data_IF_240956772087
#
_entry.id   IF_240956772087
#
_cell.length_a   1.000
_cell.length_b   1.000
_cell.length_c   1.000
_cell.angle_alpha   90.00
_cell.angle_beta   90.00
_cell.angle_gamma   90.00
#
_symmetry.space_group_name_H-M   'P 1'
#
loop_
_entity.id
_entity.type
_entity.pdbx_description
1 polymer ?
#
# COMPACT_ATOMS: atom_id res chain seq x y z
N UNK A 1 9.11 -19.12 -12.79
CA UNK A 1 8.89 -18.08 -13.51
C UNK A 1 9.98 -17.06 -14.20
N UNK A 2 11.48 -17.40 -13.56
CA UNK A 2 12.53 -16.26 -14.28
C UNK A 2 12.92 -16.59 -15.86
N UNK A 3 13.03 -17.74 -15.91
CA UNK A 3 13.19 -18.21 -17.63
C UNK A 3 12.50 -17.38 -18.83
N UNK A 4 11.36 -17.74 -18.60
CA UNK A 4 10.37 -16.40 -19.46
C UNK A 4 10.90 -15.01 -19.72
N UNK A 5 11.49 -14.53 -18.49
CA UNK A 5 11.59 -12.88 -18.18
C UNK A 5 12.45 -13.00 -19.16
N UNK A 6 13.93 -13.72 -18.76
CA UNK A 6 15.13 -13.68 -19.58
C UNK A 6 15.07 -13.64 -21.13
N UNK A 7 14.06 -14.91 -21.58
CA UNK A 7 13.94 -15.59 -23.16
C UNK A 7 13.10 -14.07 -23.30
N UNK A 8 12.40 -13.41 -22.83
CA UNK A 8 11.79 -12.47 -23.64
C UNK A 8 12.94 -11.04 -23.60
N UNK A 9 13.68 -10.68 -22.71
CA UNK A 9 14.39 -9.89 -22.49
C UNK A 9 15.74 -10.15 -23.79
N UNK A 10 15.52 -11.11 -23.99
CA UNK A 10 17.07 -11.10 -25.27
C UNK A 10 16.31 -11.09 -27.05
N UNK A 11 14.74 -11.72 -26.67
CA UNK A 11 14.05 -11.60 -28.17
C UNK A 11 13.85 -10.21 -28.40
N UNK A 12 13.79 -8.89 -27.20
CA UNK A 12 13.51 -7.71 -27.15
C UNK A 12 14.24 -6.81 -27.72
N UNK A 13 15.69 -6.96 -26.98
CA UNK A 13 17.03 -6.72 -27.43
C UNK A 13 17.37 -6.72 -28.43
N UNK A 14 16.60 -7.71 -29.73
CA UNK A 14 16.68 -8.00 -30.85
C UNK A 14 16.17 -7.57 -32.22
N UNK A 15 14.97 -6.49 -31.28
CA UNK A 15 13.67 -5.80 -32.02
C UNK A 15 12.31 -6.25 -31.93
N UNK A 16 12.43 -7.76 -31.67
CA UNK A 16 10.82 -8.34 -30.99
C UNK A 16 10.34 -7.53 -30.54
N UNK A 17 9.02 -6.79 -30.74
CA UNK A 17 8.04 -5.95 -30.33
C UNK A 17 7.05 -6.61 -29.46
N UNK A 18 6.75 -8.08 -29.72
CA UNK A 18 5.82 -9.16 -28.87
C UNK A 18 6.40 -9.18 -28.03
N UNK A 19 8.09 -9.53 -28.06
CA UNK A 19 8.44 -9.51 -26.48
C UNK A 19 8.76 -8.61 -25.85
N UNK A 20 8.73 -7.37 -26.43
CA UNK A 20 8.63 -5.88 -25.39
C UNK A 20 8.05 -5.57 -24.94
N UNK A 21 6.78 -6.00 -25.64
CA UNK A 21 5.38 -5.55 -25.18
C UNK A 21 5.16 -7.11 -23.67
N UNK A 22 5.03 -8.32 -23.42
CA UNK A 22 5.36 -8.47 -22.27
C UNK A 22 6.17 -8.61 -21.42
N UNK A 23 7.22 -7.91 -22.13
CA UNK A 23 7.83 -7.25 -20.66
C UNK A 23 7.36 -5.93 -20.24
N UNK A 24 6.63 -5.39 -20.61
CA UNK A 24 5.71 -4.66 -20.45
C UNK A 24 4.84 -4.59 -19.84
N UNK A 25 4.10 -5.62 -20.14
CA UNK A 25 2.49 -6.09 -19.70
C UNK A 25 3.05 -6.28 -18.23
N UNK A 26 3.90 -7.19 -18.39
CA UNK A 26 4.46 -7.95 -16.51
C UNK A 26 4.82 -6.95 -16.03
N UNK A 27 5.87 -5.85 -16.18
CA UNK A 27 6.55 -4.96 -15.27
C UNK A 27 5.60 -4.09 -14.77
N UNK A 28 4.50 -3.42 -16.02
CA UNK A 28 4.23 -2.32 -15.49
C UNK A 28 2.99 -2.38 -14.31
N UNK A 29 2.12 -3.58 -14.46
CA UNK A 29 1.18 -2.75 -12.68
C UNK A 29 1.82 -3.06 -11.72
N UNK A 30 3.17 -3.30 -11.56
CA UNK A 30 4.37 -3.41 -10.31
C UNK A 30 4.83 -2.55 -10.15
N UNK A 31 5.51 -1.84 -11.35
CA UNK A 31 6.16 -0.13 -11.39
C UNK A 31 5.06 0.98 -11.09
N UNK A 32 3.74 0.92 -11.41
CA UNK A 32 2.86 1.40 -11.06
C UNK A 32 2.20 2.05 -9.43
N UNK A 33 2.35 1.07 -9.29
CA UNK A 33 1.99 0.75 -7.77
C UNK A 33 3.07 1.19 -6.52
N UNK A 34 4.07 0.84 -7.19
CA UNK A 34 5.54 1.48 -6.72
C UNK A 34 5.69 2.85 -6.59
N UNK A 35 5.69 3.58 -8.67
CA UNK A 35 6.06 4.68 -8.57
C UNK A 35 4.55 5.61 -7.59
N UNK A 36 3.39 5.08 -7.75
CA UNK A 36 2.44 5.95 -7.22
C UNK A 36 2.28 6.11 -5.72
N UNK A 37 3.22 5.15 -4.80
CA UNK A 37 3.40 5.30 -3.54
C UNK A 37 4.36 6.37 -3.40
N UNK A 38 5.32 6.67 -4.50
CA UNK A 38 6.66 7.36 -4.42
C UNK A 38 6.43 8.97 -4.80
N UNK A 39 5.54 8.91 -5.68
CA UNK A 39 5.12 10.57 -6.64
C UNK A 39 3.67 10.89 -6.56
N UNK A 40 2.82 9.88 -6.06
CA UNK A 40 1.38 10.33 -5.84
C UNK A 40 0.69 9.98 -7.58
N UNK A 41 0.34 11.29 -7.76
CA UNK A 41 -0.73 11.59 -9.30
C UNK A 41 0.19 11.48 -10.58
N UNK A 42 1.64 11.82 -10.23
CA UNK A 42 2.84 12.08 -11.06
C UNK A 42 3.14 10.72 -11.64
N UNK A 43 2.52 9.55 -11.15
CA UNK A 43 3.02 8.36 -11.13
C UNK A 43 3.02 7.93 -12.63
N UNK A 44 2.19 7.97 -14.00
CA UNK A 44 1.58 7.24 -14.88
C UNK A 44 2.99 8.30 -15.54
N UNK A 45 3.11 9.67 -15.58
CA UNK A 45 4.07 10.31 -16.23
C UNK A 45 5.50 9.77 -16.15
N UNK A 46 6.20 9.61 -15.07
CA UNK A 46 6.91 9.22 -14.27
C UNK A 46 7.46 7.67 -14.62
N UNK A 47 6.63 6.82 -14.99
CA UNK A 47 6.36 5.58 -15.59
C UNK A 47 6.68 5.70 -17.19
N UNK A 48 6.07 6.73 -17.84
CA UNK A 48 6.48 6.89 -19.40
C UNK A 48 7.59 7.43 -19.73
N UNK A 49 7.81 7.93 -18.77
CA UNK A 49 9.64 8.78 -18.97
C UNK A 49 10.22 7.35 -18.88
N UNK A 50 10.29 6.57 -18.08
CA UNK A 50 11.21 5.77 -17.46
C UNK A 50 10.87 4.43 -18.22
N UNK A 51 9.75 4.36 -19.34
CA UNK A 51 9.25 3.14 -20.20
C UNK A 51 10.42 3.54 -21.91
N UNK A 52 10.02 4.94 -21.81
CA UNK A 52 11.36 5.26 -23.24
C UNK A 52 12.50 5.49 -23.01
N UNK A 53 13.07 5.70 -21.45
CA UNK A 53 14.38 5.46 -21.36
C UNK A 53 14.30 3.75 -21.26
N UNK A 54 13.97 2.89 -20.60
CA UNK A 54 13.78 0.96 -20.85
C UNK A 54 14.43 1.06 -22.02
N UNK A 55 13.21 1.53 -23.16
CA UNK A 55 13.11 0.92 -24.57
C UNK A 55 14.69 1.34 -25.27
N UNK A 56 14.92 2.79 -25.31
CA UNK A 56 16.46 3.73 -25.68
C UNK A 56 17.74 2.47 -25.13
N UNK A 57 17.57 2.01 -23.52
CA UNK A 57 18.54 1.37 -23.20
C UNK A 57 19.22 0.15 -23.41
N UNK A 58 17.42 -0.53 -23.67
CA UNK A 58 17.42 -2.47 -23.60
C UNK A 58 17.97 -2.68 -24.66
N UNK A 59 18.76 -1.99 -25.32
CA UNK A 59 19.62 -3.21 -26.67
C UNK A 59 21.24 -2.96 -25.51
N UNK A 60 21.39 -2.37 -24.54
CA UNK A 60 22.57 -2.52 -23.77
C UNK A 60 22.59 -3.06 -22.89
N UNK A 61 21.68 -3.41 -22.05
CA UNK A 61 21.41 -3.94 -21.23
C UNK A 61 22.05 -5.16 -21.05
N UNK A 62 22.91 -5.36 -19.95
CA UNK A 62 24.19 -7.06 -19.90
C UNK A 62 23.94 -7.05 -18.58
N UNK A 63 23.93 -8.44 -17.91
CA UNK A 63 23.85 -9.14 -16.86
C UNK A 63 22.97 -8.36 -15.74
N UNK A 64 22.61 -9.36 -14.52
CA UNK A 64 21.59 -8.69 -13.52
C UNK A 64 20.06 -9.14 -13.68
N UNK A 65 19.57 -8.79 -13.19
CA UNK A 65 17.91 -8.91 -12.77
C UNK A 65 17.29 -7.92 -13.62
N UNK A 66 16.94 -8.27 -14.64
CA UNK A 66 15.96 -7.32 -15.62
C UNK A 66 14.98 -6.12 -14.88
N UNK A 67 14.38 -6.87 -14.05
CA UNK A 67 13.77 -5.93 -13.07
C UNK A 67 13.98 -5.45 -11.93
N UNK A 68 15.06 -5.94 -11.68
CA UNK A 68 15.94 -4.41 -10.48
C UNK A 68 16.40 -3.30 -11.67
N UNK A 69 16.80 -3.71 -12.91
CA UNK A 69 17.33 -2.75 -13.80
C UNK A 69 16.74 -1.58 -13.82
N UNK A 70 14.80 -2.23 -14.50
CA UNK A 70 14.16 -1.09 -14.61
C UNK A 70 13.09 -0.55 -13.43
N UNK A 71 13.65 -1.26 -12.76
CA UNK A 71 13.13 -0.18 -10.67
C UNK A 71 14.02 0.80 -10.77
N UNK A 72 15.44 0.63 -11.39
CA UNK A 72 16.53 1.06 -11.04
C UNK A 72 16.45 2.64 -11.74
N UNK A 73 16.29 2.74 -13.15
CA UNK A 73 15.81 3.57 -13.67
C UNK A 73 14.43 4.52 -13.41
N UNK A 74 13.61 3.68 -13.05
CA UNK A 74 12.09 4.26 -12.59
C UNK A 74 12.47 4.85 -11.01
N UNK A 75 12.99 4.52 -9.90
CA UNK A 75 13.15 4.88 -9.01
C UNK A 75 14.34 6.60 -9.12
N UNK A 76 15.44 6.57 -9.80
CA UNK A 76 16.22 7.48 -10.44
C UNK A 76 15.22 8.29 -10.64
N UNK A 77 14.23 8.20 -12.04
CA UNK A 77 13.56 9.03 -12.84
C UNK A 77 12.27 9.90 -11.27
N UNK A 78 12.15 8.91 -10.65
CA UNK A 78 11.09 9.19 -9.26
C UNK A 78 11.66 10.76 -8.89
N UNK A 79 12.59 9.96 -8.08
CA UNK A 79 13.55 10.81 -7.02
C UNK A 79 14.00 12.26 -7.73
N UNK A 80 14.25 12.05 -9.14
CA UNK A 80 14.91 13.70 -10.27
C UNK A 80 13.10 14.10 -9.95
N UNK A 81 12.49 13.47 -10.29
CA UNK A 81 10.96 14.48 -10.50
C UNK A 81 10.71 15.26 -8.96
N UNK A 82 10.96 14.46 -7.64
CA UNK A 82 10.65 15.25 -6.31
C UNK A 82 11.88 16.16 -6.13
N UNK A 83 12.93 16.07 -6.71
CA UNK A 83 14.01 17.01 -6.13
C UNK A 83 13.67 18.32 -7.62
N UNK A 84 13.00 18.36 -8.37
CA UNK A 84 12.51 19.27 -9.21
C UNK A 84 11.21 20.06 -8.45
N UNK A 85 10.13 19.35 -7.93
CA UNK A 85 9.02 19.89 -7.46
C UNK A 85 9.96 20.55 -5.86
N UNK A 86 10.65 20.17 -4.88
CA UNK A 86 11.23 20.75 -4.23
C UNK A 86 12.23 22.17 -4.69
N UNK A 87 12.73 22.07 -5.50
CA UNK A 87 13.71 23.01 -6.31
C UNK A 87 12.79 24.52 -6.77
N UNK A 88 11.25 24.07 -7.23
CA UNK A 88 10.24 25.47 -7.64
C UNK A 88 9.66 25.71 -6.45
N UNK A 89 9.79 26.91 -5.91
CA UNK A 89 9.17 27.57 -4.86
C UNK A 89 7.51 27.48 -5.43
N UNK A 90 6.70 26.78 -5.37
CA UNK A 90 5.05 26.61 -5.88
C UNK A 90 5.17 26.70 -4.28
N UNK A 91 3.75 27.97 -4.29
CA UNK A 91 2.85 28.25 -2.95
C UNK A 91 2.68 27.06 -2.10
N UNK A 92 2.74 27.00 -0.93
CA UNK A 92 2.35 26.24 0.06
C UNK A 92 1.59 24.64 -0.36
N UNK A 93 2.00 23.50 -0.80
CA UNK A 93 0.73 22.57 -0.47
C UNK A 93 0.99 22.36 0.35
N UNK A 94 0.35 21.92 1.22
CA UNK A 94 0.44 21.30 2.58
C UNK A 94 0.37 19.96 2.26
N UNK A 95 1.30 19.55 3.14
CA UNK A 95 1.32 18.07 3.51
C UNK A 95 0.56 17.14 4.22
N UNK A 96 -0.49 17.48 3.15
CA UNK A 96 -2.12 16.80 2.97
C UNK A 96 -1.97 15.97 1.47
N UNK A 97 -0.92 16.34 0.68
CA UNK A 97 -1.77 15.92 -0.38
C UNK A 97 -1.99 14.23 -0.80
N UNK A 98 -0.79 13.17 -0.06
CA UNK A 98 -1.29 11.84 -0.17
C UNK A 98 -2.54 11.51 0.41
N UNK A 99 -3.37 11.99 0.91
CA UNK A 99 -5.30 11.59 1.67
C UNK A 99 -5.98 12.16 0.34
N UNK A 100 -6.25 12.64 -0.88
CA UNK A 100 -6.94 12.67 -1.63
C UNK A 100 -7.40 11.77 -3.07
N UNK A 101 -6.31 11.12 -3.01
CA UNK A 101 -6.83 10.01 -3.88
C UNK A 101 -7.22 8.72 -3.58
N UNK A 102 -8.33 9.13 -2.34
CA UNK A 102 -9.15 7.77 -2.02
C UNK A 102 -10.49 8.45 -2.24
N UNK A 103 -10.94 8.99 -2.91
CA UNK A 103 -12.59 9.54 -3.48
C UNK A 103 -13.44 9.36 -4.67
N UNK A 104 -12.67 8.51 -5.69
CA UNK A 104 -12.90 8.42 -6.40
C UNK A 104 -12.68 7.60 -7.68
N UNK A 105 -13.55 6.24 -7.57
CA UNK A 105 -13.15 5.04 -7.49
C UNK A 105 -14.86 4.38 -7.74
N UNK A 106 -15.85 4.86 -8.06
CA UNK A 106 -17.38 4.05 -8.80
C UNK A 106 -17.41 3.07 -9.56
N UNK A 107 -16.96 1.69 -9.53
CA UNK A 107 -17.52 0.69 -10.08
C UNK A 107 -17.18 -0.69 -9.79
N UNK A 108 -18.44 -1.10 -9.42
CA UNK A 108 -18.89 -2.07 -8.17
C UNK A 108 -19.01 -4.15 -8.62
N UNK A 109 -17.32 -3.97 -9.19
CA UNK A 109 -16.87 -5.47 -9.36
C UNK A 109 -15.38 -5.79 -9.47
N UNK A 110 -14.33 -4.60 -9.82
CA UNK A 110 -12.71 -4.47 -10.33
C UNK A 110 -13.17 -3.19 -8.89
N UNK A 111 -13.64 -2.64 -8.01
CA UNK A 111 -13.54 -1.40 -7.26
C UNK A 111 -12.78 -1.85 -5.85
N UNK A 112 -13.57 -3.13 -5.42
CA UNK A 112 -13.49 -3.85 -4.07
C UNK A 112 -11.71 -3.92 -4.17
N UNK A 113 -11.16 -4.93 -5.12
CA UNK A 113 -9.97 -4.86 -5.52
C UNK A 113 -8.90 -4.00 -5.45
N UNK A 114 -9.56 -2.69 -6.01
CA UNK A 114 -8.78 -1.87 -6.41
C UNK A 114 -8.50 -0.99 -5.42
N UNK A 115 -10.15 -0.41 -4.79
CA UNK A 115 -9.70 -0.56 -3.27
C UNK A 115 -8.54 -0.46 -2.34
N UNK A 116 -8.83 -2.13 -2.17
CA UNK A 116 -8.01 -2.75 -1.32
C UNK A 116 -6.46 -2.33 -1.92
N UNK A 117 -6.20 -2.51 -3.09
CA UNK A 117 -4.60 -2.41 -3.52
C UNK A 117 -4.40 -0.77 -3.05
N UNK A 118 -5.20 0.33 -3.37
CA UNK A 118 -5.23 1.66 -3.15
C UNK A 118 -5.32 2.21 -1.76
N UNK A 119 -5.63 1.15 -1.44
CA UNK A 119 -6.09 1.35 0.63
C UNK A 119 -4.40 0.43 1.31
N UNK A 120 -4.02 -0.38 0.28
CA UNK A 120 -2.79 -0.99 1.11
C UNK A 120 -1.95 -0.19 0.46
N UNK A 121 -1.43 0.27 -0.62
CA UNK A 121 -0.51 1.34 -0.78
C UNK A 121 -0.50 2.64 -0.01
N UNK A 122 -1.56 3.34 0.12
CA UNK A 122 -1.26 4.88 0.99
C UNK A 122 -1.38 4.43 2.31
N UNK A 123 -1.56 3.03 2.98
CA UNK A 123 -0.85 2.59 4.13
C UNK A 123 0.88 2.83 4.30
N UNK A 124 0.94 1.95 3.36
CA UNK A 124 2.44 1.73 2.98
C UNK A 124 3.32 2.87 3.26
N UNK A 125 2.41 3.93 1.95
CA UNK A 125 2.95 5.61 2.42
C UNK A 125 3.49 6.01 3.56
N UNK A 126 2.66 5.60 4.91
CA UNK A 126 2.82 6.45 6.61
C UNK A 126 3.78 5.36 6.86
N UNK A 127 4.11 4.38 6.21
CA UNK A 127 5.40 3.73 7.16
C UNK A 127 7.02 4.69 7.12
N UNK A 128 7.81 4.90 7.55
CA UNK A 128 8.84 5.22 7.68
C UNK A 128 9.47 5.11 6.33
N UNK A 129 10.16 5.89 5.38
CA UNK A 129 10.80 5.98 4.22
C UNK A 129 11.47 4.79 3.65
N UNK A 130 11.93 4.40 4.12
CA UNK A 130 13.13 3.70 4.17
C UNK A 130 12.53 1.80 4.79
N UNK A 131 11.59 1.63 5.37
CA UNK A 131 10.49 0.46 5.87
C UNK A 131 9.75 0.72 4.63
N UNK A 132 8.98 1.80 4.02
CA UNK A 132 7.71 1.17 2.93
C UNK A 132 8.41 1.03 1.44
N UNK A 133 10.10 1.84 1.40
CA UNK A 133 10.36 1.44 -0.11
C UNK A 133 11.01 0.34 -0.13
N UNK A 134 11.47 -0.88 0.90
CA UNK A 134 11.94 -1.81 0.82
C UNK A 134 10.57 -3.17 1.39
N UNK A 135 9.31 -2.37 1.40
CA UNK A 135 8.38 -2.99 1.47
C UNK A 135 7.63 -3.57 0.16
N UNK A 136 7.49 -2.34 -0.79
CA UNK A 136 7.18 -2.07 -1.82
C UNK A 136 8.02 -2.62 -3.05
N UNK A 137 9.47 -2.38 -3.03
CA UNK A 137 10.16 -3.60 -3.99
C UNK A 137 10.18 -5.02 -3.84
N UNK A 138 10.17 -5.53 -2.55
CA UNK A 138 10.20 -6.65 -2.04
C UNK A 138 8.62 -7.62 -2.52
N UNK A 139 7.21 -6.53 -1.80
CA UNK A 139 6.42 -7.23 -1.86
C UNK A 139 5.13 -7.02 -3.11
N UNK A 140 5.57 -5.52 -3.37
CA UNK A 140 4.71 -5.42 -4.81
C UNK A 140 5.39 -5.40 -6.23
N UNK A 141 6.92 -4.91 -6.22
CA UNK A 141 7.44 -5.35 -6.99
C UNK A 141 8.08 -6.73 -7.20
N UNK A 142 8.23 -7.21 -5.90
CA UNK A 142 8.59 -8.53 -6.25
C UNK A 142 10.07 -9.21 -6.77
N UNK A 143 10.82 -8.33 -5.89
CA UNK A 143 12.46 -8.22 -6.17
C UNK A 143 13.16 -8.94 -4.94
N UNK A 144 14.17 -9.98 -5.13
CA UNK A 144 14.92 -10.14 -4.08
C UNK A 144 15.81 -9.26 -2.86
N UNK A 145 16.34 -9.80 -1.96
CA UNK A 145 16.69 -8.90 -0.96
C UNK A 145 17.84 -8.22 -1.92
N UNK A 146 18.65 -8.59 -2.23
CA UNK A 146 20.27 -9.12 -2.83
C UNK A 146 19.79 -7.54 -4.14
N UNK A 147 18.74 -7.87 -5.14
CA UNK A 147 17.86 -6.99 -5.99
C UNK A 147 17.69 -5.67 -5.68
N UNK A 148 16.89 -5.42 -4.91
CA UNK A 148 16.72 -4.64 -3.65
C UNK A 148 17.74 -3.77 -3.01
N UNK A 149 18.41 -4.87 -2.44
CA UNK A 149 19.77 -3.80 -2.33
C UNK A 149 20.61 -3.28 -2.79
N UNK A 150 20.72 -3.23 -4.42
CA UNK A 150 21.24 -3.04 -5.11
C UNK A 150 20.46 -1.80 -6.00
N UNK A 151 19.04 -1.57 -5.87
CA UNK A 151 18.67 -0.37 -5.69
C UNK A 151 18.34 0.46 -4.94
N UNK A 152 18.07 0.52 -3.74
CA UNK A 152 18.45 1.05 -2.62
C UNK A 152 19.73 1.54 -2.28
N UNK A 153 21.00 0.94 -2.58
CA UNK A 153 22.15 1.21 -1.93
C UNK A 153 22.74 0.43 -0.52
N UNK A 154 21.88 -0.69 -0.63
CA UNK A 154 21.98 -1.20 0.91
C UNK A 154 22.31 -2.57 0.82
N UNK A 155 22.86 -3.11 1.94
CA UNK A 155 23.02 -4.70 2.19
C UNK A 155 21.45 -5.39 2.00
N UNK A 156 21.80 -6.73 1.17
CA UNK A 156 20.34 -7.56 1.69
C UNK A 156 20.08 -7.61 3.24
N UNK A 157 20.94 -7.62 3.58
CA UNK A 157 20.15 -7.76 5.57
C UNK A 157 19.43 -6.67 5.34
N UNK A 158 19.84 -5.54 5.24
CA UNK A 158 19.59 -4.29 5.70
C UNK A 158 18.00 -3.96 5.45
N UNK A 159 17.90 -4.38 4.04
CA UNK A 159 16.68 -4.60 3.54
C UNK A 159 16.05 -5.52 3.91
N UNK A 160 16.35 -6.93 4.67
CA UNK A 160 15.36 -7.75 5.08
C UNK A 160 14.76 -7.02 6.19
N UNK A 161 15.64 -6.99 6.82
CA UNK A 161 15.10 -6.01 8.55
C UNK A 161 13.84 -5.05 8.21
N UNK A 162 14.18 -4.11 7.29
CA UNK A 162 13.84 -2.94 6.87
C UNK A 162 12.41 -3.47 6.43
N UNK A 163 12.02 -4.17 5.13
CA UNK A 163 11.05 -4.97 4.96
C UNK A 163 9.71 -5.65 6.10
N UNK A 164 10.50 -6.42 7.04
CA UNK A 164 10.09 -7.19 8.14
C UNK A 164 9.40 -6.32 8.92
N UNK A 165 10.06 -4.63 9.35
CA UNK A 165 9.75 -3.96 10.13
C UNK A 165 8.37 -3.20 9.65
N UNK A 166 8.40 -2.52 8.41
CA UNK A 166 7.33 -2.16 7.69
C UNK A 166 6.26 -3.22 7.32
N UNK A 167 6.40 -4.97 7.18
CA UNK A 167 5.19 -5.33 7.34
C UNK A 167 4.68 -5.65 8.41
N UNK A 168 5.08 -5.79 10.23
CA UNK A 168 4.95 -5.70 11.00
C UNK A 168 3.92 -4.27 11.23
N UNK A 169 4.50 -3.61 11.24
CA UNK A 169 3.81 -1.88 11.10
C UNK A 169 2.71 -1.80 10.51
N UNK A 170 2.28 -2.36 9.63
CA UNK A 170 1.42 -2.76 9.07
C UNK A 170 0.46 -3.55 9.55
N UNK A 171 0.84 -4.72 9.83
CA UNK A 171 0.05 -5.50 10.51
C UNK A 171 -0.89 -4.87 11.67
N UNK A 172 0.00 -4.26 12.83
CA UNK A 172 -0.87 -3.84 13.79
C UNK A 172 -1.11 -2.58 13.50
N UNK A 173 -1.31 -1.45 12.05
CA UNK A 173 -2.28 -0.89 12.38
C UNK A 173 -3.63 -1.73 11.56
N UNK A 174 -3.90 -2.81 10.80
CA UNK A 174 -5.01 -3.58 10.59
C UNK A 174 -5.66 -3.82 11.24
N UNK A 175 -4.66 -4.44 12.59
CA UNK A 175 -5.44 -4.90 13.55
C UNK A 175 -6.22 -3.87 14.71
N UNK A 176 -5.60 -3.07 14.23
CA UNK A 176 -6.31 -1.44 15.06
C UNK A 176 -7.65 -1.00 14.62
N UNK A 177 -7.47 -0.84 13.18
CA UNK A 177 -8.85 -0.39 12.20
C UNK A 177 -9.88 -1.89 12.74
N UNK A 178 -9.61 -3.18 12.52
CA UNK A 178 -10.24 -4.27 13.26
C UNK A 178 -11.34 -4.11 14.02
N UNK A 179 -10.29 -4.06 15.32
CA UNK A 179 -10.57 -3.60 16.42
C UNK A 179 -11.87 -2.45 17.25
N UNK A 180 -11.89 -1.24 16.02
CA UNK A 180 -12.48 -0.19 16.07
C UNK A 180 -13.88 -0.23 15.07
N UNK A 181 -13.79 -1.21 14.63
CA UNK A 181 -15.15 -1.72 13.59
C UNK A 181 -16.24 -2.59 13.84
N UNK A 182 -15.36 -3.86 14.95
CA UNK A 182 -15.98 -4.28 15.63
C UNK A 182 -17.22 -3.45 16.79
N UNK A 183 -18.30 -3.59 16.76
CA UNK A 183 -19.11 -2.73 18.03
C UNK A 183 -18.88 -3.38 19.16
N UNK A 184 -18.66 -3.24 20.20
CA UNK A 184 -18.50 -3.85 21.47
C UNK A 184 -19.79 -3.98 21.81
N UNK A 185 -20.18 -5.46 21.41
CA UNK A 185 -21.59 -5.90 21.98
C UNK A 185 -21.76 -5.22 23.10
N UNK A 186 -22.73 -5.08 23.77
CA UNK A 186 -23.65 -4.40 24.75
C UNK A 186 -23.76 -5.20 25.48
N UNK A 187 -22.96 -6.38 26.51
CA UNK A 187 -23.02 -7.08 27.39
C UNK A 187 -22.93 -6.57 28.13
N UNK A 188 -24.32 -5.85 29.04
CA UNK A 188 -24.18 -5.11 30.32
C UNK A 188 -26.03 -4.63 30.28
N UNK A 189 -27.02 -5.57 30.02
CA UNK A 189 -28.24 -5.52 30.29
C UNK A 189 -28.44 -5.61 32.14
N UNK A 190 -28.75 -4.02 32.96
CA UNK A 190 -28.65 -4.74 34.11
C UNK A 190 -30.10 -5.45 34.72
N UNK A 191 -30.05 -6.03 35.25
CA UNK A 191 -31.52 -7.10 35.86
C UNK A 191 -32.16 -6.20 36.16
N UNK A 192 -34.18 -6.88 35.88
CA UNK A 192 -34.89 -6.16 35.64
C UNK A 192 -35.02 -5.46 37.04
N UNK A 193 -35.09 -4.49 38.08
CA UNK A 193 -35.30 -4.15 39.12
C UNK A 193 -36.95 -4.07 39.49
N UNK A 194 -37.39 -5.61 39.91
CA UNK A 194 -39.05 -5.51 40.36
C UNK A 194 -39.20 -5.06 41.16
N UNK A 195 -40.27 -4.71 40.73
CA UNK A 195 -41.32 -4.28 42.24
C UNK A 195 -41.09 -2.88 42.76
N UNK A 196 -42.34 -1.52 42.78
CA UNK A 196 -42.55 -0.50 43.36
C UNK A 196 -44.02 -0.76 42.91
N UNK A 197 -44.67 -0.42 44.45
CA UNK A 197 -46.01 0.30 44.24
C UNK A 197 -47.12 -0.63 44.76
N UNK A 198 -47.82 -1.38 45.83
CA UNK A 198 -48.64 -0.01 47.09
C UNK A 198 -49.73 -0.08 46.36
N UNK A 199 -50.96 -0.63 47.45
CA UNK A 199 -51.76 -0.10 48.15
C UNK A 199 -52.57 -1.10 49.28
N UNK A 200 -52.59 -0.78 50.23
CA UNK A 200 -54.07 -1.27 51.18
C UNK A 200 -53.55 -1.22 52.60
N UNK A 201 -53.25 -0.38 53.23
CA UNK A 201 -53.53 -0.48 54.54
C UNK A 201 -54.95 -0.27 54.99
N UNK A 202 -55.64 -1.01 55.60
CA UNK A 202 -57.21 -1.12 55.68
C UNK A 202 -56.94 -1.86 57.40
N UNK A 203 -56.86 -0.76 58.10
CA UNK A 203 -56.95 -1.08 59.59
C UNK A 203 -57.92 -1.58 59.89
N UNK A 204 -58.16 -3.06 60.71
CA UNK A 204 -58.79 -3.12 61.79
C UNK A 204 -58.27 -4.11 63.25
N UNK A 205 -57.87 -3.72 64.02
CA UNK A 205 -57.38 -4.42 65.53
C UNK A 205 -58.26 -3.56 66.46
N UNK A 206 -59.16 -3.75 67.39
CA UNK A 206 -59.24 -5.10 67.95
C UNK A 206 -60.82 -4.77 68.51
N UNK A 207 -60.92 -6.11 69.89
CA UNK A 207 -62.19 -6.60 70.11
C UNK A 207 -63.10 -6.00 70.97
N UNK A 208 -63.91 -6.43 72.02
CA UNK A 208 -64.02 -7.30 73.41
C UNK A 208 -65.78 -7.27 73.48
N UNK A 209 -66.48 -8.32 73.64
CA UNK A 209 -67.37 -9.32 74.24
C UNK A 209 -68.37 -8.16 74.84
N UNK A 210 -69.84 -9.51 75.05
CA UNK A 210 -70.78 -9.27 75.57
C UNK A 210 -71.92 -9.14 75.51
#
# INVERSE_FOLDING_TARGET
MTGDLSEAVSAAQSGDEDAFRLLYRTLQPGLLRYLTALVGADAEDVASESWLQISRDLPTFSGGEFRAWVVTIARNRAMDHLRRLRRRPALPVPVQALVHLASDADTAEGASETIGTETALALIATLPPREAEAVLLRAVVGLDAGSAGRVLGRRAGAVRTAAHRGLRRLAALLEREDSVERPVGVDGAPPPRSGSSSAVRASHTEPVDG
#
